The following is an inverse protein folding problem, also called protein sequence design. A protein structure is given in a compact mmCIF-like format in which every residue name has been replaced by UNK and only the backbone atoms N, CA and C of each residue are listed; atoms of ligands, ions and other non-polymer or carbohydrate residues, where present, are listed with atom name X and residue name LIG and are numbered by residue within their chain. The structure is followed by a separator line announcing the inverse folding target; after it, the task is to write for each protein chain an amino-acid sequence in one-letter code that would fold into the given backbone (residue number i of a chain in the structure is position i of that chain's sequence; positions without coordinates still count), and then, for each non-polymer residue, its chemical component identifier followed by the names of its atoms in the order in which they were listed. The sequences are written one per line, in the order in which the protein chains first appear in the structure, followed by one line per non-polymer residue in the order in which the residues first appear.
data_IF_797967551439
#
_entry.id   IF_797967551439
#
_cell.length_a   1.000
_cell.length_b   1.000
_cell.length_c   1.000
_cell.angle_alpha   90.00
_cell.angle_beta   90.00
_cell.angle_gamma   90.00
#
_symmetry.space_group_name_H-M   'P 1'
#
loop_
_entity.id
_entity.type
_entity.pdbx_description
1 polymer ?
#
# COMPACT_ATOMS: atom_id res chain seq x y z
N UNK A 1 -10.27 5.90 0.85
CA UNK A 1 -9.19 5.51 2.59
C UNK A 1 -10.49 4.50 3.28
N UNK A 2 -9.94 3.98 3.85
CA UNK A 2 -10.79 2.91 5.12
C UNK A 2 -10.82 3.46 6.49
N UNK A 3 -11.47 3.18 7.12
CA UNK A 3 -11.30 3.61 8.65
C UNK A 3 -11.24 2.52 9.10
N UNK A 4 -10.48 2.55 10.18
CA UNK A 4 -10.66 0.66 10.94
C UNK A 4 -10.78 1.29 11.92
N UNK A 5 -10.92 2.27 12.75
CA UNK A 5 -11.46 2.41 14.15
C UNK A 5 -11.20 3.63 15.00
N UNK A 6 -12.40 4.79 15.24
CA UNK A 6 -12.12 6.33 15.58
C UNK A 6 -11.51 7.04 14.84
N UNK A 7 -10.07 7.44 14.70
CA UNK A 7 -9.12 8.13 13.99
C UNK A 7 -8.63 7.63 13.30
N UNK A 8 -7.92 5.99 13.19
CA UNK A 8 -7.26 5.25 12.90
C UNK A 8 -7.83 5.39 11.79
N UNK A 9 -6.87 5.23 10.64
CA UNK A 9 -7.30 4.86 9.10
C UNK A 9 -6.84 3.68 8.55
N UNK A 10 -7.26 2.87 7.80
CA UNK A 10 -6.34 1.89 6.58
C UNK A 10 -6.15 2.09 5.45
N UNK A 11 -4.47 2.43 5.14
CA UNK A 11 -4.49 2.52 3.67
C UNK A 11 -4.27 1.49 2.80
N UNK A 12 -5.04 1.22 1.85
CA UNK A 12 -5.12 -0.22 1.12
C UNK A 12 -4.59 -0.24 -0.50
N UNK A 13 -3.44 -0.91 -0.84
CA UNK A 13 -2.67 -0.78 -2.09
C UNK A 13 -2.92 -1.75 -2.88
N UNK A 14 -3.46 -1.37 -3.90
CA UNK A 14 -4.19 -2.19 -4.70
C UNK A 14 -4.18 -2.29 -6.18
N UNK A 15 -3.77 -3.94 -7.20
CA UNK A 15 -3.22 -3.63 -8.41
C UNK A 15 -1.78 -3.69 -8.76
N UNK A 16 -1.08 -4.03 -7.91
CA UNK A 16 0.40 -4.52 -7.94
C UNK A 16 0.42 -5.43 -8.69
N UNK A 17 1.08 -5.39 -9.57
CA UNK A 17 1.32 -7.02 -10.82
C UNK A 17 1.80 -8.10 -9.70
N UNK A 18 1.71 -9.24 -9.52
CA UNK A 18 2.05 -10.52 -8.60
C UNK A 18 3.33 -10.72 -9.29
N UNK A 19 3.87 -10.20 -10.23
CA UNK A 19 5.53 -10.19 -10.30
C UNK A 19 6.13 -9.60 -9.66
N UNK A 20 5.31 -8.65 -8.73
CA UNK A 20 6.68 -7.57 -7.75
C UNK A 20 6.58 -8.72 -6.41
N UNK A 21 7.35 -8.89 -5.91
CA UNK A 21 7.58 -9.41 -4.62
C UNK A 21 6.35 -8.24 -3.24
N UNK A 22 5.61 -8.74 -2.78
CA UNK A 22 4.81 -8.22 -2.17
C UNK A 22 5.16 -7.61 -0.92
N UNK A 23 5.81 -8.97 -0.21
CA UNK A 23 6.23 -8.90 1.03
C UNK A 23 7.68 -8.22 0.99
N UNK A 24 8.63 -7.93 0.12
CA UNK A 24 9.56 -6.58 -0.04
C UNK A 24 9.09 -5.26 -0.13
N UNK A 25 8.11 -5.40 -0.77
CA UNK A 25 7.00 -3.86 -0.78
C UNK A 25 6.51 -3.68 0.62
N UNK A 26 6.30 -4.45 1.25
CA UNK A 26 5.87 -4.09 2.82
C UNK A 26 6.74 -3.87 3.49
N UNK A 27 8.32 -4.80 3.56
CA UNK A 27 9.33 -4.49 4.57
C UNK A 27 10.04 -3.08 4.17
N UNK A 28 9.53 -2.68 2.62
CA UNK A 28 10.29 -1.12 2.46
C UNK A 28 9.45 -0.39 2.65
N UNK A 29 8.07 -0.62 2.78
CA UNK A 29 6.86 0.34 3.12
C UNK A 29 7.29 0.60 4.42
N UNK A 30 7.34 -0.65 5.26
CA UNK A 30 7.72 -0.38 7.10
C UNK A 30 8.86 0.28 6.92
N UNK A 31 9.81 0.41 6.59
CA UNK A 31 11.10 0.91 6.85
C UNK A 31 11.12 2.82 6.63
N UNK A 32 10.34 3.34 5.26
CA UNK A 32 10.25 4.13 5.06
C UNK A 32 9.16 4.96 5.87
N UNK A 33 7.88 4.59 6.04
CA UNK A 33 6.98 5.21 6.07
C UNK A 33 6.77 4.94 7.99
N UNK A 34 7.64 4.40 8.79
CA UNK A 34 7.46 3.99 10.06
C UNK A 34 6.27 3.17 10.66
N UNK A 35 5.30 2.72 9.69
CA UNK A 35 4.03 2.16 9.67
C UNK A 35 3.93 0.59 10.12
N UNK A 36 2.93 0.23 10.59
CA UNK A 36 2.91 -1.62 10.33
C UNK A 36 2.44 -1.62 8.98
N UNK A 37 2.45 -2.82 8.48
CA UNK A 37 1.51 -3.05 7.21
C UNK A 37 1.71 -4.58 7.03
N UNK A 38 0.93 -4.79 6.21
CA UNK A 38 0.38 -5.99 5.84
C UNK A 38 -0.49 -6.56 4.88
N UNK A 39 0.76 -7.96 3.69
CA UNK A 39 -0.08 -8.61 2.24
C UNK A 39 -1.34 -9.15 2.93
N UNK A 40 -2.49 -8.86 2.48
CA UNK A 40 -4.22 -9.50 2.61
C UNK A 40 -4.53 -10.22 0.85
N UNK A 41 -4.85 -11.32 1.66
CA UNK A 41 -5.42 -11.74 0.09
C UNK A 41 -6.94 -11.45 -0.08
N UNK A 42 -7.31 -10.79 -1.12
CA UNK A 42 -8.60 -10.25 -1.34
C UNK A 42 -9.38 -11.51 -2.43
N UNK A 43 -10.80 -11.79 -1.95
CA UNK A 43 -11.02 -12.92 -3.38
C UNK A 43 -11.11 -12.24 -4.40
N UNK A 44 -11.86 -11.19 -4.74
CA UNK A 44 -11.65 -9.75 -5.95
C UNK A 44 -10.68 -9.13 -6.52
N UNK A 45 -9.65 -8.49 -5.65
CA UNK A 45 -8.75 -7.90 -6.07
C UNK A 45 -6.88 -8.70 -5.95
N UNK A 46 -7.29 -10.26 -5.53
CA UNK A 46 -5.82 -10.80 -5.32
C UNK A 46 -5.19 -9.98 -4.23
N UNK A 47 -3.75 -10.72 -4.32
CA UNK A 47 -3.24 -9.45 -2.90
C UNK A 47 -3.29 -8.11 -3.16
N UNK A 48 -3.48 -8.17 -1.61
CA UNK A 48 -3.61 -6.56 -1.09
C UNK A 48 -2.80 -5.82 -0.78
N UNK A 49 -2.14 -4.82 -0.23
CA UNK A 49 -0.92 -4.20 0.39
C UNK A 49 -1.81 -3.23 1.46
N UNK A 50 -1.68 -3.81 3.11
CA UNK A 50 -2.47 -2.96 3.84
C UNK A 50 -1.80 -2.20 4.67
N UNK A 51 -1.78 -1.20 4.98
CA UNK A 51 -0.95 -0.06 5.85
C UNK A 51 -1.74 0.66 6.72
N UNK A 52 -0.75 1.10 7.56
CA UNK A 52 -2.16 1.37 9.02
C UNK A 52 -1.39 3.04 8.94
N UNK A 53 -2.67 3.78 9.10
CA UNK A 53 -2.46 5.34 8.92
C UNK A 53 -3.06 6.02 7.65
N UNK A 54 -3.08 7.23 7.57
CA UNK A 54 -3.04 7.66 6.05
C UNK A 54 -1.91 8.04 5.15
N UNK A 55 -1.51 6.55 4.72
CA UNK A 55 -0.11 6.75 3.75
C UNK A 55 -0.61 7.24 2.12
N UNK A 56 -1.40 7.82 2.16
CA UNK A 56 -1.28 7.79 0.64
C UNK A 56 -1.10 8.72 -0.28
N UNK A 57 -0.02 9.86 0.25
CA UNK A 57 0.81 10.37 -0.04
C UNK A 57 2.31 10.10 -0.21
N UNK A 58 2.40 9.48 0.81
CA UNK A 58 3.45 8.80 0.69
C UNK A 58 4.03 7.41 -0.27
N UNK A 59 2.72 6.63 -0.27
CA UNK A 59 2.82 5.10 -1.31
C UNK A 59 2.94 5.80 -2.72
N UNK A 60 2.32 7.33 -2.68
CA UNK A 60 2.34 7.69 -4.03
C UNK A 60 3.55 8.38 -4.45
N UNK A 61 3.92 9.11 -3.40
CA UNK A 61 5.72 9.30 -3.58
C UNK A 61 6.68 8.16 -4.21
N UNK A 62 6.56 6.77 -2.76
CA UNK A 62 7.17 5.95 -3.17
C UNK A 62 6.96 5.18 -4.42
N UNK A 63 6.02 5.12 -4.93
CA UNK A 63 5.47 3.64 -6.25
C UNK A 63 5.83 4.91 -7.18
N UNK A 64 5.77 6.47 -7.44
CA UNK A 64 6.07 7.40 -8.87
C UNK A 64 7.81 7.46 -8.81
N UNK A 65 8.36 6.78 -7.10
CA UNK A 65 9.67 7.00 -7.24
C UNK A 65 10.31 5.67 -7.76
N UNK A 66 9.79 4.67 -7.88
CA UNK A 66 10.68 2.97 -7.63
C UNK A 66 10.23 3.33 -9.16
N UNK A 67 9.21 3.99 -10.15
CA UNK A 67 8.70 3.86 -11.31
C UNK A 67 7.34 2.65 -11.48
N UNK A 68 6.80 2.19 -10.22
CA UNK A 68 5.95 0.95 -10.21
C UNK A 68 4.72 1.81 -10.86
N UNK A 69 4.48 3.02 -10.15
CA UNK A 69 3.29 3.37 -10.33
C UNK A 69 2.54 4.71 -11.10
N UNK A 70 1.53 4.93 -11.83
CA UNK A 70 1.78 5.99 -12.54
C UNK A 70 0.75 7.03 -11.97
N UNK A 71 0.94 8.43 -11.89
CA UNK A 71 -0.07 9.75 -11.69
C UNK A 71 -1.51 9.09 -11.63
N UNK A 72 -2.20 8.45 -12.69
CA UNK A 72 -3.40 8.44 -12.68
C UNK A 72 -3.78 6.73 -12.30
N UNK A 73 -2.76 6.21 -11.49
CA UNK A 73 -3.33 5.14 -10.89
C UNK A 73 -3.74 4.80 -9.50
N UNK A 74 -3.26 5.98 -9.25
CA UNK A 74 -3.00 6.38 -6.89
C UNK A 74 -5.09 6.97 -7.40
N UNK A 75 -5.98 6.38 -6.58
CA UNK A 75 -7.45 7.22 -6.70
C UNK A 75 -7.54 7.34 -4.45
#
# INVERSE_FOLDING_TARGET
IQQRSGRKTLTTVQGISPEYDQKRLVKAFKKEFACNGNVSTHPEYGEVIQLQGDQRKSVFEFLSGVGIARKEQVR
#
